data_IF_898694870392
#
_entry.id   IF_898694870392
#
_cell.length_a   1.000
_cell.length_b   1.000
_cell.length_c   1.000
_cell.angle_alpha   90.00
_cell.angle_beta   90.00
_cell.angle_gamma   90.00
#
_symmetry.space_group_name_H-M   'P 1'
#
loop_
_entity.id
_entity.type
_entity.pdbx_description
1 polymer ?
#
# COMPACT_ATOMS: atom_id res chain seq x y z
N UNK A 1 6.91 16.45 10.02
CA UNK A 1 6.81 17.15 9.28
C UNK A 1 6.74 18.68 9.40
N UNK A 2 5.09 19.02 9.48
CA UNK A 2 4.48 20.56 9.57
C UNK A 2 5.07 21.40 10.81
N UNK A 3 4.97 20.17 11.92
CA UNK A 3 5.39 20.31 13.33
C UNK A 3 7.24 21.14 13.51
N UNK A 4 8.16 20.26 12.76
CA UNK A 4 9.06 20.56 12.94
C UNK A 4 9.92 21.79 11.81
N UNK A 5 9.12 21.82 10.25
CA UNK A 5 9.09 22.62 9.41
C UNK A 5 8.54 24.17 10.19
N UNK A 6 7.54 24.43 11.15
CA UNK A 6 7.32 25.34 12.32
C UNK A 6 8.26 25.49 12.98
N UNK A 7 8.80 24.76 13.42
CA UNK A 7 10.54 25.34 14.70
C UNK A 7 11.33 25.78 13.61
N UNK A 8 11.46 25.50 12.28
CA UNK A 8 12.57 26.29 11.26
C UNK A 8 12.44 27.15 10.49
N UNK A 9 10.83 27.65 10.70
CA UNK A 9 10.44 28.85 9.79
C UNK A 9 10.58 30.01 11.63
N UNK A 10 10.22 29.66 12.69
CA UNK A 10 10.60 30.47 13.75
C UNK A 10 12.16 30.48 13.71
N UNK A 11 13.00 29.69 13.69
CA UNK A 11 14.42 29.94 13.17
C UNK A 11 15.15 30.91 12.44
N UNK A 12 14.67 30.49 10.83
CA UNK A 12 14.81 31.31 10.09
C UNK A 12 14.59 32.77 10.17
N UNK A 13 13.23 32.89 10.69
CA UNK A 13 12.63 34.13 10.92
C UNK A 13 13.59 35.20 11.85
N UNK A 14 13.82 34.53 13.18
CA UNK A 14 14.65 35.25 14.18
C UNK A 14 15.86 35.51 13.60
N UNK A 15 17.06 34.96 12.78
CA UNK A 15 18.12 35.18 12.25
C UNK A 15 17.87 36.01 11.16
N UNK A 16 16.89 35.94 10.41
CA UNK A 16 16.38 37.17 9.24
C UNK A 16 16.27 38.51 9.84
N UNK A 17 15.83 38.58 11.02
CA UNK A 17 15.16 39.83 11.75
C UNK A 17 16.73 40.12 12.47
N UNK A 18 17.73 39.39 13.06
CA UNK A 18 19.01 39.92 13.81
C UNK A 18 19.40 40.06 12.76
N UNK A 19 20.05 39.65 11.23
CA UNK A 19 20.87 40.14 10.39
C UNK A 19 20.33 41.39 9.67
N UNK A 20 19.15 41.56 9.73
CA UNK A 20 18.57 43.27 9.64
C UNK A 20 19.17 44.15 10.19
N UNK A 21 19.11 43.63 11.58
CA UNK A 21 19.44 44.81 13.01
C UNK A 21 20.76 45.35 12.28
N UNK A 22 21.66 43.84 12.02
CA UNK A 22 23.30 43.87 11.94
C UNK A 22 23.29 44.58 10.92
N UNK A 23 22.61 44.45 9.56
CA UNK A 23 22.88 45.71 8.65
C UNK A 23 22.99 46.53 8.41
N UNK A 24 21.62 47.05 9.07
CA UNK A 24 21.18 48.52 9.99
C UNK A 24 22.23 49.46 10.36
N UNK A 25 23.06 48.29 11.57
CA UNK A 25 24.22 48.75 12.45
C UNK A 25 25.52 48.83 11.67
N UNK A 26 25.63 48.36 10.13
CA UNK A 26 26.97 48.06 9.45
C UNK A 26 27.84 46.92 10.40
N UNK A 27 27.38 46.08 10.83
CA UNK A 27 27.95 44.69 11.92
C UNK A 27 28.12 43.38 10.31
N UNK A 28 26.80 43.81 9.52
CA UNK A 28 27.17 42.64 8.74
C UNK A 28 26.55 43.15 7.14
N UNK A 29 27.29 42.64 6.14
CA UNK A 29 27.39 42.75 5.22
C UNK A 29 25.82 42.57 4.32
N UNK A 30 25.52 43.25 3.20
CA UNK A 30 24.40 43.01 2.33
C UNK A 30 24.11 41.30 1.95
N UNK A 31 25.55 40.98 1.48
CA UNK A 31 25.81 39.49 1.38
C UNK A 31 25.10 38.62 1.98
N UNK A 32 25.59 38.73 3.51
CA UNK A 32 25.36 37.73 4.65
C UNK A 32 23.47 37.91 4.56
N UNK A 33 23.06 39.20 4.87
CA UNK A 33 21.57 39.92 4.99
C UNK A 33 20.53 38.69 3.43
N UNK A 34 21.42 38.67 2.12
CA UNK A 34 20.67 38.23 1.59
C UNK A 34 20.85 36.66 1.59
N UNK A 35 21.86 36.17 1.84
CA UNK A 35 21.81 34.64 2.30
C UNK A 35 21.41 34.25 3.24
N UNK A 36 20.58 34.99 4.07
CA UNK A 36 19.41 34.76 5.44
C UNK A 36 18.46 35.01 4.80
N UNK A 37 18.03 35.86 3.75
CA UNK A 37 16.40 35.97 3.28
C UNK A 37 16.39 34.77 2.63
N UNK A 38 17.36 33.97 1.82
CA UNK A 38 17.21 33.15 0.44
C UNK A 38 16.52 31.90 1.70
N UNK A 39 17.41 31.82 2.68
CA UNK A 39 17.11 30.65 3.58
C UNK A 39 16.05 30.47 4.16
N UNK A 40 15.28 31.51 4.98
CA UNK A 40 14.00 32.04 4.76
C UNK A 40 12.77 32.01 3.98
N UNK A 41 13.20 31.93 2.66
CA UNK A 41 12.36 31.91 1.76
C UNK A 41 12.38 30.31 1.22
N UNK A 42 13.45 29.80 1.45
CA UNK A 42 13.41 27.93 1.07
C UNK A 42 12.55 27.90 1.73
N UNK A 43 12.40 28.16 3.38
CA UNK A 43 11.33 27.66 4.75
C UNK A 43 10.18 28.44 4.01
N UNK A 44 9.94 28.69 3.89
CA UNK A 44 8.37 29.13 3.75
C UNK A 44 8.08 28.57 2.83
N UNK A 45 8.69 28.26 1.32
CA UNK A 45 8.46 27.65 0.35
C UNK A 45 8.15 26.30 0.97
N UNK A 46 8.92 25.26 1.90
CA UNK A 46 8.94 24.13 1.47
C UNK A 46 7.06 24.10 2.83
N UNK A 47 7.23 25.07 3.59
CA UNK A 47 5.96 24.71 4.44
C UNK A 47 4.73 25.24 3.35
N UNK A 48 4.92 26.12 2.73
CA UNK A 48 3.63 26.18 1.75
C UNK A 48 3.66 24.58 0.63
N UNK A 49 4.39 24.33 -0.10
CA UNK A 49 4.19 22.65 -0.31
C UNK A 49 3.96 22.23 0.34
N UNK A 50 4.31 22.21 1.72
CA UNK A 50 3.07 20.73 2.52
C UNK A 50 2.01 21.10 2.91
N UNK A 51 1.49 22.12 3.36
CA UNK A 51 0.04 22.96 3.12
C UNK A 51 -0.67 21.95 2.31
N UNK A 52 -0.11 22.46 1.02
CA UNK A 52 -0.98 21.96 -0.78
C UNK A 52 -1.00 20.70 -0.55
N UNK A 53 0.51 19.72 -0.02
CA UNK A 53 0.08 18.39 -0.33
C UNK A 53 -1.17 17.87 0.99
N UNK A 54 -0.73 18.18 2.34
CA UNK A 54 -1.63 18.14 3.23
C UNK A 54 -3.32 18.46 3.01
N UNK A 55 -3.87 19.27 2.26
CA UNK A 55 -5.06 19.86 1.99
C UNK A 55 -5.20 18.76 0.64
N UNK A 56 -4.65 18.26 -0.18
CA UNK A 56 -4.24 16.99 -1.36
C UNK A 56 -5.17 16.14 -1.05
N UNK A 57 -4.29 15.57 0.19
CA UNK A 57 -4.57 13.85 0.79
C UNK A 57 -5.70 14.19 1.74
N UNK A 58 -6.17 15.59 2.39
CA UNK A 58 -7.52 15.68 2.89
C UNK A 58 -8.82 15.87 1.65
N UNK A 59 -8.36 15.87 0.98
CA UNK A 59 -9.55 16.08 -0.20
C UNK A 59 -9.93 14.44 -0.92
N UNK A 60 -8.65 14.00 -0.76
CA UNK A 60 -8.72 12.08 -0.78
C UNK A 60 -9.05 11.55 -0.31
N UNK A 61 -8.72 11.93 1.35
CA UNK A 61 -9.57 11.32 2.40
C UNK A 61 -10.75 11.33 2.75
N UNK A 62 -11.42 12.93 2.60
CA UNK A 62 -12.86 12.70 2.23
C UNK A 62 -13.61 12.28 1.03
N UNK A 63 -13.18 12.01 -0.34
CA UNK A 63 -13.37 11.67 -1.22
C UNK A 63 -13.92 9.70 -1.26
N UNK A 64 -12.70 9.37 0.11
CA UNK A 64 -12.62 7.62 0.48
C UNK A 64 -13.80 7.75 1.35
N UNK A 65 -14.46 8.93 1.92
CA UNK A 65 -15.12 8.69 3.01
C UNK A 65 -16.82 8.94 2.30
N UNK A 66 -16.79 8.77 1.35
CA UNK A 66 -18.18 9.39 0.67
C UNK A 66 -18.49 10.58 0.46
N UNK A 67 -17.14 11.20 0.47
CA UNK A 67 -17.67 13.01 0.38
C UNK A 67 -17.72 13.82 1.95
N UNK A 68 -17.90 12.89 2.82
CA UNK A 68 -17.79 13.80 4.01
C UNK A 68 -16.68 14.05 4.85
N UNK A 69 -16.53 15.08 6.06
CA UNK A 69 -15.44 15.62 6.03
C UNK A 69 -14.92 14.65 6.94
N UNK A 70 -13.54 14.39 6.97
CA UNK A 70 -12.56 13.39 8.51
C UNK A 70 -12.06 14.60 9.15
N UNK A 71 -12.04 14.53 10.17
CA UNK A 71 -11.32 15.43 11.30
C UNK A 71 -10.05 14.27 11.88
N UNK A 72 -8.95 15.23 11.24
CA UNK A 72 -7.46 13.96 11.53
C UNK A 72 -6.64 14.62 12.07
N UNK A 73 -7.07 14.59 13.39
CA UNK A 73 -6.04 15.38 14.53
C UNK A 73 -4.67 13.96 14.93
N UNK A 74 -4.85 12.64 14.36
CA UNK A 74 -3.40 12.24 15.30
C UNK A 74 -2.37 12.60 14.71
N UNK A 75 -1.51 13.77 15.30
CA UNK A 75 0.26 13.67 14.99
C UNK A 75 1.12 12.66 15.47
N UNK A 76 1.10 11.46 15.83
CA UNK A 76 1.98 10.34 15.99
C UNK A 76 1.34 9.14 14.90
N UNK A 77 2.19 8.42 14.67
CA UNK A 77 2.00 7.01 13.82
C UNK A 77 0.89 6.01 15.39
N UNK A 78 0.19 5.33 15.17
CA UNK A 78 -0.31 4.15 16.43
C UNK A 78 1.12 3.08 16.80
N UNK A 79 1.42 2.59 17.42
CA UNK A 79 2.56 1.79 17.74
C UNK A 79 1.77 0.39 16.84
N UNK A 80 2.48 -0.32 15.84
CA UNK A 80 1.95 -1.38 15.06
C UNK A 80 3.22 -1.50 14.76
N UNK A 81 3.55 -3.51 14.83
CA UNK A 81 4.62 -3.99 14.81
C UNK A 81 4.18 -4.81 13.62
N UNK A 82 5.56 -5.00 13.09
CA UNK A 82 5.64 -6.20 11.95
C UNK A 82 5.48 -7.48 12.91
N UNK A 83 4.59 -8.53 12.35
CA UNK A 83 4.71 -10.08 12.55
C UNK A 83 6.57 -10.38 12.67
N UNK A 84 7.02 -11.13 13.76
CA UNK A 84 8.02 -11.46 14.20
C UNK A 84 8.59 -12.67 13.32
N UNK A 85 7.16 -13.40 13.33
CA UNK A 85 7.76 -14.65 12.01
C UNK A 85 6.97 -14.41 10.86
N UNK A 86 7.54 -14.33 9.89
CA UNK A 86 6.85 -14.09 8.46
C UNK A 86 5.95 -15.85 8.15
N UNK A 87 6.95 -16.66 8.14
CA UNK A 87 6.05 -18.31 7.98
C UNK A 87 4.79 -18.02 8.27
N UNK A 88 4.61 -17.71 10.14
CA UNK A 88 3.79 -18.04 10.66
C UNK A 88 2.61 -17.10 10.13
N UNK A 89 2.86 -15.83 10.11
CA UNK A 89 2.34 -14.83 9.08
C UNK A 89 1.81 -15.14 7.94
N UNK A 90 1.91 -15.70 7.00
CA UNK A 90 1.66 -16.23 5.87
C UNK A 90 0.59 -16.90 6.30
N UNK A 91 1.06 -18.34 6.93
CA UNK A 91 0.45 -19.70 7.01
C UNK A 91 -1.28 -18.64 7.26
N UNK A 92 -1.45 -17.79 8.30
CA UNK A 92 -2.47 -17.40 8.68
C UNK A 92 -3.38 -16.81 7.93
N UNK A 93 -2.71 -15.52 7.11
CA UNK A 93 -3.30 -14.97 6.01
C UNK A 93 -3.70 -15.88 4.88
N UNK A 94 -2.95 -17.11 4.26
CA UNK A 94 -3.13 -17.87 3.39
C UNK A 94 -4.39 -18.57 3.19
N UNK A 95 -4.91 -18.85 4.85
CA UNK A 95 -5.87 -19.14 5.18
C UNK A 95 -7.30 -18.63 4.91
N UNK A 96 -6.95 -17.22 5.10
CA UNK A 96 -8.06 -15.92 5.34
C UNK A 96 -8.34 -15.83 3.52
N UNK A 97 -7.50 -15.77 2.78
CA UNK A 97 -7.92 -14.98 1.68
C UNK A 97 -8.66 -15.81 0.57
N UNK A 98 -9.42 -14.81 0.48
CA UNK A 98 -10.69 -15.03 -0.51
C UNK A 98 -10.03 -15.95 -2.01
N UNK A 99 -9.40 -15.05 -2.45
CA UNK A 99 -8.78 -15.60 -3.98
C UNK A 99 -8.05 -17.08 -3.66
N UNK A 100 -7.59 -17.35 -2.57
CA UNK A 100 -6.82 -18.53 -3.03
C UNK A 100 -7.93 -19.50 -2.24
N UNK A 101 -9.20 -19.43 -1.88
CA UNK A 101 -10.19 -20.29 -1.14
C UNK A 101 -11.14 -20.21 -2.57
N UNK A 102 -11.34 -19.34 -3.11
CA UNK A 102 -11.88 -19.45 -4.70
C UNK A 102 -10.81 -20.45 -5.68
N UNK A 103 -9.84 -19.81 -5.67
CA UNK A 103 -8.91 -20.91 -6.83
C UNK A 103 -9.16 -22.81 -6.39
N UNK A 104 -9.12 -22.69 -5.01
CA UNK A 104 -8.97 -23.87 -4.49
C UNK A 104 -10.90 -24.89 -4.91
N UNK A 105 -11.91 -23.96 -4.62
CA UNK A 105 -12.91 -24.53 -4.94
C UNK A 105 -12.99 -24.78 -6.54
N UNK A 106 -12.40 -23.84 -7.55
CA UNK A 106 -12.61 -24.17 -8.88
C UNK A 106 -12.00 -25.49 -9.31
N UNK A 107 -11.44 -25.96 -8.72
CA UNK A 107 -10.78 -27.36 -8.38
C UNK A 107 -12.03 -28.50 -8.27
N UNK A 108 -12.69 -28.20 -7.02
CA UNK A 108 -13.76 -28.99 -7.43
C UNK A 108 -14.77 -28.77 -8.17
N UNK A 109 -14.84 -27.54 -8.18
CA UNK A 109 -15.76 -27.29 -10.35
C UNK A 109 -15.32 -28.28 -11.06
N UNK A 110 -13.86 -28.31 -11.37
CA UNK A 110 -13.30 -29.06 -12.30
C UNK A 110 -13.64 -31.02 -12.11
N UNK A 111 -13.11 -31.30 -10.83
CA UNK A 111 -13.79 -32.37 -10.71
C UNK A 111 -14.78 -33.15 -11.06
N UNK A 112 -16.26 -31.84 -10.40
CA UNK A 112 -17.39 -32.48 -10.80
C UNK A 112 -17.81 -32.10 -12.58
N UNK A 113 -17.24 -31.56 -12.85
CA UNK A 113 -17.03 -31.47 -14.53
C UNK A 113 -16.81 -32.72 -15.05
N UNK A 114 -15.38 -33.10 -14.65
CA UNK A 114 -15.41 -34.49 -15.25
C UNK A 114 -15.98 -35.88 -14.70
N UNK A 115 -17.18 -35.73 -13.87
CA UNK A 115 -17.97 -36.88 -12.84
C UNK A 115 -19.31 -35.80 -14.26
N UNK A 116 -19.34 -35.02 -14.43
CA UNK A 116 -20.73 -34.84 -15.53
C UNK A 116 -20.26 -35.34 -16.56
N UNK A 117 -18.75 -35.25 -17.14
CA UNK A 117 -18.34 -35.89 -18.59
C UNK A 117 -18.67 -37.13 -18.92
N UNK A 118 -18.53 -38.25 -17.39
CA UNK A 118 -18.38 -39.01 -17.45
C UNK A 118 -19.83 -39.81 -17.50
N UNK A 119 -20.86 -38.91 -16.52
CA UNK A 119 -22.39 -39.37 -16.83
C UNK A 119 -22.79 -39.22 -18.16
N UNK A 120 -22.96 -37.80 -18.82
CA UNK A 120 -23.10 -37.73 -20.20
C UNK A 120 -22.61 -38.57 -21.17
N UNK A 121 -21.49 -40.15 -20.70
CA UNK A 121 -21.45 -40.69 -21.70
C UNK A 121 -22.23 -42.20 -21.70
N UNK A 122 -23.21 -41.69 -20.79
CA UNK A 122 -24.39 -42.66 -20.78
C UNK A 122 -25.09 -43.10 -21.03
N UNK A 123 -25.96 -44.03 -21.38
CA UNK A 123 -27.71 -43.87 -22.40
C UNK A 123 -28.42 -43.15 -21.77
N UNK A 124 -29.38 -42.03 -22.45
CA UNK A 124 -30.08 -41.24 -21.58
C UNK A 124 -31.41 -41.99 -22.15
N UNK A 125 -32.12 -42.37 -21.36
CA UNK A 125 -33.83 -42.94 -20.99
C UNK A 125 -34.19 -41.79 -21.16
N UNK A 126 -35.73 -41.69 -22.14
CA UNK A 126 -36.50 -41.03 -21.83
C UNK A 126 -37.92 -41.48 -21.78
N UNK A 127 -39.33 -40.98 -21.48
CA UNK A 127 -40.64 -41.06 -21.15
C UNK A 127 -41.17 -39.86 -21.57
N UNK A 128 -42.29 -40.11 -22.38
CA UNK A 128 -42.90 -38.72 -22.39
C UNK A 128 -44.61 -39.42 -23.05
N UNK A 129 -45.76 -38.71 -22.12
CA UNK A 129 -46.86 -38.86 -23.16
C UNK A 129 -47.44 -37.84 -23.79
N UNK A 130 -47.84 -38.11 -24.64
CA UNK A 130 -47.98 -37.26 -25.70
C UNK A 130 -49.81 -37.08 -26.03
N UNK A 131 -50.43 -35.67 -26.07
CA UNK A 131 -51.75 -35.97 -26.26
C UNK A 131 -52.05 -34.79 -27.39
N UNK A 132 -52.19 -34.70 -28.82
CA UNK A 132 -52.59 -33.99 -29.88
C UNK A 132 -54.64 -34.30 -30.03
N UNK A 133 -54.41 -32.62 -30.28
CA UNK A 133 -56.02 -33.01 -30.72
C UNK A 133 -55.82 -32.19 -32.25
N UNK A 134 -56.75 -33.30 -33.22
CA UNK A 134 -56.97 -32.91 -34.43
C UNK A 134 -57.88 -32.95 -34.79
N UNK A 135 -58.98 -31.38 -35.67
CA UNK A 135 -60.15 -31.71 -36.51
C UNK A 135 -61.23 -32.62 -34.98
N UNK A 136 -61.16 -32.75 -34.24
CA UNK A 136 -62.07 -33.23 -33.60
C UNK A 136 -62.12 -34.68 -32.80
N UNK A 137 -60.52 -35.66 -33.61
CA UNK A 137 -59.90 -36.75 -32.62
C UNK A 137 -58.96 -36.22 -31.67
N UNK A 138 -58.49 -37.14 -30.76
CA UNK A 138 -57.77 -37.15 -29.87
C UNK A 138 -57.08 -38.41 -29.75
N UNK A 139 -55.92 -37.85 -30.21
CA UNK A 139 -54.86 -39.00 -30.38
C UNK A 139 -53.54 -38.68 -28.76
N UNK A 140 -53.65 -40.40 -28.08
CA UNK A 140 -52.95 -40.03 -27.11
C UNK A 140 -52.07 -40.93 -27.07
N UNK A 141 -50.86 -40.95 -26.55
CA UNK A 141 -49.78 -41.76 -26.64
C UNK A 141 -48.65 -41.55 -26.00
N UNK A 142 -48.02 -43.10 -25.06
CA UNK A 142 -46.66 -42.90 -24.93
C UNK A 142 -45.80 -43.31 -25.14
N UNK A 143 -44.17 -42.36 -25.15
CA UNK A 143 -43.07 -42.75 -25.92
C UNK A 143 -42.15 -43.07 -24.87
N UNK A 144 -41.51 -44.35 -25.36
CA UNK A 144 -40.19 -44.10 -24.77
C UNK A 144 -38.89 -44.47 -25.72
N UNK A 145 -37.91 -43.44 -25.35
CA UNK A 145 -36.64 -43.68 -26.26
C UNK A 145 -35.60 -43.52 -25.23
N UNK A 146 -34.64 -44.31 -26.00
CA UNK A 146 -33.05 -44.78 -25.88
C UNK A 146 -32.17 -44.04 -26.27
N UNK A 147 -31.45 -42.92 -25.73
CA UNK A 147 -30.40 -42.04 -26.64
C UNK A 147 -29.21 -42.50 -26.29
N UNK A 148 -28.11 -43.43 -26.78
CA UNK A 148 -26.77 -43.56 -26.75
C UNK A 148 -26.10 -42.65 -27.44
N UNK A 149 -25.09 -42.07 -26.88
CA UNK A 149 -23.59 -40.95 -27.00
C UNK A 149 -23.03 -41.98 -27.57
N UNK A 150 -22.74 -42.66 -29.17
CA UNK A 150 -21.33 -43.46 -29.61
C UNK A 150 -20.31 -42.42 -29.37
N UNK A 151 -20.06 -41.49 -29.89
CA UNK A 151 -19.13 -40.44 -30.85
C UNK A 151 -19.05 -39.24 -29.90
N UNK A 152 -20.31 -38.83 -29.32
CA UNK A 152 -20.49 -37.78 -29.43
C UNK A 152 -19.29 -36.68 -28.24
N UNK A 153 -19.22 -37.72 -27.33
CA UNK A 153 -18.31 -37.12 -25.88
C UNK A 153 -17.24 -38.02 -25.70
N UNK A 154 -16.64 -38.76 -26.93
CA UNK A 154 -15.16 -39.43 -26.96
C UNK A 154 -14.46 -38.20 -26.20
N UNK A 155 -13.60 -37.50 -26.85
CA UNK A 155 -13.01 -36.46 -25.62
C UNK A 155 -13.22 -35.37 -24.44
N UNK A 156 -14.93 -35.60 -24.12
CA UNK A 156 -15.33 -34.85 -23.24
C UNK A 156 -14.54 -35.05 -21.68
N UNK A 157 -14.40 -36.08 -20.89
CA UNK A 157 -14.00 -36.44 -20.03
C UNK A 157 -12.43 -36.36 -19.74
N UNK A 158 -11.82 -36.65 -21.43
CA UNK A 158 -10.12 -36.24 -21.28
C UNK A 158 -9.71 -34.93 -21.25
N UNK A 159 -10.96 -33.76 -21.90
CA UNK A 159 -10.57 -32.02 -21.95
C UNK A 159 -11.30 -32.19 -20.43
N UNK A 160 -12.26 -32.85 -19.72
CA UNK A 160 -12.34 -32.39 -18.35
C UNK A 160 -11.24 -32.81 -17.19
N UNK A 161 -10.94 -33.84 -18.03
CA UNK A 161 -9.77 -34.09 -16.70
C UNK A 161 -8.46 -33.24 -16.85
N UNK A 162 -7.99 -32.71 -18.09
CA UNK A 162 -7.04 -31.72 -18.37
C UNK A 162 -7.70 -30.41 -17.70
N UNK A 163 -8.62 -30.23 -17.59
CA UNK A 163 -9.47 -28.73 -17.03
C UNK A 163 -8.92 -28.83 -15.32
N UNK A 164 -8.95 -30.72 -14.98
CA UNK A 164 -8.64 -30.76 -13.37
C UNK A 164 -7.29 -30.01 -13.24
N UNK A 165 -6.42 -30.76 -13.94
CA UNK A 165 -4.55 -30.17 -14.00
C UNK A 165 -4.23 -28.93 -14.17
N UNK A 166 -5.03 -28.51 -15.16
CA UNK A 166 -5.01 -27.00 -15.38
C UNK A 166 -5.07 -25.88 -14.19
N UNK A 167 -7.10 -26.28 -13.50
CA UNK A 167 -7.26 -25.73 -12.51
C UNK A 167 -6.08 -25.77 -11.04
N UNK A 168 -5.33 -27.34 -11.08
CA UNK A 168 -4.32 -27.92 -9.94
C UNK A 168 -3.35 -26.63 -9.92
N UNK A 169 -2.57 -26.77 -11.34
CA UNK A 169 -1.52 -25.71 -11.91
C UNK A 169 -1.32 -24.03 -11.34
N UNK A 170 -2.69 -23.89 -11.69
CA UNK A 170 -3.36 -22.20 -11.50
C UNK A 170 -3.74 -21.88 -9.87
N UNK A 171 -4.11 -22.82 -9.11
CA UNK A 171 -4.09 -22.48 -8.01
C UNK A 171 -2.59 -22.48 -7.12
N UNK A 172 -1.43 -23.46 -7.72
CA UNK A 172 -0.01 -23.54 -7.02
C UNK A 172 0.68 -22.17 -7.69
N UNK A 173 0.24 -22.02 -8.70
CA UNK A 173 0.78 -20.54 -9.07
C UNK A 173 0.08 -19.28 -8.40
N UNK A 174 -1.65 -19.04 -7.71
CA UNK A 174 -1.40 -18.33 -7.30
C UNK A 174 -1.28 -18.18 -6.14
N UNK A 175 -0.52 -19.26 -5.37
CA UNK A 175 -0.23 -19.87 -4.04
C UNK A 175 0.98 -19.17 -3.91
N UNK A 176 1.60 -19.47 -4.94
CA UNK A 176 3.51 -18.85 -5.55
C UNK A 176 3.51 -17.40 -5.50
N UNK A 177 2.56 -16.66 -6.23
CA UNK A 177 2.30 -15.09 -6.37
C UNK A 177 1.82 -14.47 -5.41
N UNK A 178 0.63 -15.33 -4.17
CA UNK A 178 0.54 -14.61 -3.14
C UNK A 178 1.98 -14.88 -2.09
N UNK A 179 2.57 -16.10 -1.92
CA UNK A 179 3.57 -15.64 -1.10
C UNK A 179 4.50 -15.15 -1.29
N UNK A 180 4.75 -14.81 -2.51
CA UNK A 180 6.06 -13.85 -2.73
C UNK A 180 5.55 -12.65 -2.53
N UNK A 181 4.56 -12.16 -3.09
CA UNK A 181 4.19 -10.52 -3.13
C UNK A 181 4.08 -10.33 -1.69
N UNK A 182 4.01 -11.25 -0.77
CA UNK A 182 3.75 -10.69 0.86
C UNK A 182 4.90 -11.12 1.49
N UNK A 183 5.93 -11.66 1.08
CA UNK A 183 7.36 -11.82 0.90
C UNK A 183 7.83 -10.54 1.38
N UNK A 184 7.92 -10.06 -0.60
CA UNK A 184 8.09 -8.54 -0.81
C UNK A 184 7.74 -7.53 0.07
N UNK A 185 6.74 -7.25 0.45
CA UNK A 185 5.91 -6.57 1.28
C UNK A 185 6.38 -6.41 2.73
N UNK A 186 6.93 -7.75 3.13
CA UNK A 186 6.97 -8.01 4.58
C UNK A 186 8.72 -7.20 4.44
N UNK A 187 9.60 -8.20 3.75
CA UNK A 187 10.83 -7.49 3.69
C UNK A 187 11.40 -6.08 3.29
N UNK A 188 10.43 -5.58 2.85
CA UNK A 188 10.58 -3.36 1.99
C UNK A 188 9.93 -2.78 3.66
N UNK A 189 8.81 -3.71 4.11
CA UNK A 189 8.42 -2.93 5.48
C UNK A 189 9.64 -3.22 6.55
N UNK A 190 10.06 -4.13 6.68
CA UNK A 190 11.26 -4.79 7.73
C UNK A 190 12.77 -3.48 7.27
N UNK A 191 13.06 -3.88 6.19
CA UNK A 191 14.45 -2.44 5.54
C UNK A 191 14.03 -0.91 6.10
N UNK A 192 12.78 -0.40 4.99
CA UNK A 192 12.26 0.90 5.92
C UNK A 192 12.37 1.24 7.26
N UNK A 193 11.81 -0.02 8.40
CA UNK A 193 11.89 -0.08 9.66
C UNK A 193 13.08 0.42 10.41
N UNK A 194 14.12 -0.88 10.00
CA UNK A 194 15.69 -0.20 10.41
C UNK A 194 16.17 0.98 9.50
N UNK A 195 15.68 1.50 8.66
CA UNK A 195 16.65 2.57 8.38
C UNK A 195 16.27 3.47 9.14
N UNK A 196 14.42 3.75 9.78
CA UNK A 196 13.77 4.64 10.32
C UNK A 196 14.37 4.48 12.00
N UNK A 197 14.86 3.79 12.18
CA UNK A 197 15.18 3.32 13.70
C UNK A 197 16.25 4.02 13.71
N UNK A 198 17.46 3.47 12.14
CA UNK A 198 18.57 4.41 12.30
C UNK A 198 18.96 5.80 12.29
N UNK A 199 18.18 6.09 11.85
CA UNK A 199 18.01 7.92 10.97
C UNK A 199 17.63 8.62 12.35
N UNK A 200 16.70 7.93 13.52
CA UNK A 200 16.35 8.17 14.69
C UNK A 200 17.30 8.22 15.75
N UNK A 201 17.87 7.62 15.98
CA UNK A 201 19.15 7.12 16.48
C UNK A 201 20.10 7.96 16.31
N UNK A 202 20.47 8.39 15.29
CA UNK A 202 21.17 9.16 14.81
C UNK A 202 20.95 10.36 15.14
N UNK A 203 20.13 11.23 14.49
CA UNK A 203 19.40 12.32 15.33
C UNK A 203 19.25 12.47 16.72
N UNK A 204 19.31 11.70 17.61
CA UNK A 204 19.09 11.92 19.01
C UNK A 204 20.73 11.60 19.37
N UNK A 205 21.72 11.15 18.65
CA UNK A 205 23.06 11.18 19.31
C UNK A 205 23.63 12.48 18.95
N UNK A 206 23.11 13.10 17.34
CA UNK A 206 23.85 14.28 17.31
C UNK A 206 22.86 15.70 16.77
N UNK A 207 22.03 15.93 17.74
CA UNK A 207 21.41 16.78 17.69
C UNK A 207 22.38 18.45 18.07
N UNK A 208 22.48 18.60 17.49
CA UNK A 208 23.51 20.17 17.84
C UNK A 208 23.11 21.46 18.13
N UNK A 209 21.94 21.38 17.33
CA UNK A 209 21.20 22.54 16.96
C UNK A 209 21.43 23.71 18.05
N UNK A 210 20.98 23.81 19.38
CA UNK A 210 21.67 24.52 20.41
C UNK A 210 22.71 24.97 20.36
N UNK A 211 23.83 23.93 20.17
CA UNK A 211 25.16 24.81 20.24
C UNK A 211 25.24 25.23 19.24
N UNK A 212 24.70 24.80 17.64
CA UNK A 212 25.16 25.50 16.65
C UNK A 212 24.60 26.76 16.52
N UNK A 213 23.36 27.32 17.19
CA UNK A 213 22.89 28.85 17.77
C UNK A 213 24.04 29.90 18.40
N UNK A 214 24.39 29.08 19.45
CA UNK A 214 25.08 29.65 20.25
C UNK A 214 26.36 30.20 19.20
N UNK A 215 27.26 29.02 19.26
CA UNK A 215 28.18 28.82 18.62
C UNK A 215 27.81 30.81 17.31
N UNK A 216 26.96 30.65 16.21
CA UNK A 216 26.36 31.94 15.77
C UNK A 216 26.63 33.00 16.68
N UNK A 217 26.03 33.09 17.98
CA UNK A 217 25.74 33.99 18.19
C UNK A 217 27.29 35.13 19.19
N UNK A 218 27.84 33.78 19.67
CA UNK A 218 29.41 34.32 20.29
C UNK A 218 30.26 34.65 18.95
N UNK A 219 29.93 33.91 17.63
CA UNK A 219 30.74 34.27 16.42
C UNK A 219 32.11 33.47 16.71
N UNK A 220 32.13 32.34 17.04
CA UNK A 220 33.04 31.52 17.19
C UNK A 220 32.50 30.49 15.54
N UNK A 221 31.48 30.94 14.64
CA UNK A 221 30.74 30.15 13.12
C UNK A 221 30.66 31.41 12.74
N UNK A 222 30.78 31.17 11.28
CA UNK A 222 30.14 32.12 10.16
C UNK A 222 28.92 31.73 9.83
N UNK A 223 28.19 32.64 9.68
CA UNK A 223 26.90 32.80 9.11
C UNK A 223 26.65 31.29 8.07
N UNK A 224 27.84 31.41 7.17
CA UNK A 224 27.87 29.99 6.21
C UNK A 224 27.41 29.01 6.99
N UNK A 225 29.18 28.23 7.59
CA UNK A 225 28.89 27.14 8.37
C UNK A 225 28.07 27.18 9.30
N UNK A 226 27.01 27.78 9.94
CA UNK A 226 25.79 27.85 10.13
C UNK A 226 24.59 27.49 9.39
N UNK A 227 24.80 27.84 8.34
CA UNK A 227 23.49 27.89 7.62
C UNK A 227 23.94 25.95 6.90
N UNK A 228 25.07 25.74 6.25
CA UNK A 228 25.77 24.59 6.21
C UNK A 228 25.27 23.44 6.93
N UNK A 229 25.94 23.54 8.21
CA UNK A 229 25.69 22.54 9.46
C UNK A 229 24.25 22.37 9.81
N UNK A 230 23.37 23.32 9.94
CA UNK A 230 21.95 23.70 10.35
C UNK A 230 21.27 22.68 9.28
N UNK A 231 21.82 22.71 7.68
CA UNK A 231 20.83 22.40 6.70
C UNK A 231 21.25 20.89 6.92
N UNK A 232 22.08 20.20 7.01
CA UNK A 232 22.42 19.04 7.35
C UNK A 232 21.86 18.12 8.09
N UNK A 233 21.67 19.08 9.20
CA UNK A 233 20.36 17.93 10.61
C UNK A 233 19.38 18.09 10.11
N UNK A 234 18.58 19.23 9.29
CA UNK A 234 17.55 19.72 8.83
C UNK A 234 17.34 18.49 7.34
N UNK A 235 18.32 18.25 6.93
CA UNK A 235 18.08 17.35 5.49
C UNK A 235 17.84 15.88 6.46
N UNK A 236 18.79 15.61 7.12
CA UNK A 236 18.12 14.28 7.92
C UNK A 236 17.14 14.13 8.88
N UNK A 237 16.76 14.87 8.95
CA UNK A 237 15.23 14.86 10.25
C UNK A 237 14.53 14.51 8.57
N UNK A 238 14.72 15.40 7.51
CA UNK A 238 13.90 15.23 6.49
C UNK A 238 13.42 13.49 6.06
N UNK A 239 14.84 12.77 5.75
CA UNK A 239 14.97 11.56 5.64
C UNK A 239 14.27 10.54 6.52
N UNK A 240 14.80 11.35 8.04
CA UNK A 240 14.04 10.42 8.78
C UNK A 240 12.47 9.91 8.64
N UNK A 241 11.86 11.29 9.01
CA UNK A 241 10.62 11.66 8.51
C UNK A 241 9.96 10.93 7.01
N UNK A 242 10.42 11.19 6.06
CA UNK A 242 10.33 10.01 5.32
C UNK A 242 10.43 8.39 5.09
N UNK A 243 10.85 8.22 5.59
CA UNK A 243 11.79 6.39 6.36
C UNK A 243 10.39 6.13 6.80
N UNK A 244 10.48 7.06 8.17
CA UNK A 244 8.99 6.48 8.91
C UNK A 244 7.76 6.60 7.99
N UNK A 245 7.60 7.70 7.36
CA UNK A 245 6.45 7.82 6.32
C UNK A 245 5.87 6.50 5.53
N UNK A 246 7.37 5.93 4.88
CA UNK A 246 7.24 5.15 4.00
C UNK A 246 7.45 3.60 4.51
N UNK A 247 7.93 3.52 5.85
CA UNK A 247 7.86 2.47 6.90
C UNK A 247 5.79 2.06 7.18
N UNK A 248 5.75 3.03 7.34
CA UNK A 248 4.14 3.09 7.86
C UNK A 248 3.05 2.65 6.61
N UNK A 249 3.85 3.46 5.52
CA UNK A 249 2.73 2.65 4.40
C UNK A 249 3.15 1.52 4.17
N UNK A 250 4.10 0.76 4.15
CA UNK A 250 4.31 -0.11 3.91
C UNK A 250 4.19 -1.34 4.76
N UNK A 251 3.52 -1.11 6.05
CA UNK A 251 2.86 -1.44 6.93
C UNK A 251 1.53 -1.91 6.88
N UNK A 252 1.30 -0.59 6.57
CA UNK A 252 -0.82 -0.94 6.22
C UNK A 252 -0.81 -1.40 4.76
N UNK A 253 -0.11 -1.48 3.85
CA UNK A 253 0.11 -2.27 2.82
C UNK A 253 0.48 -3.49 3.10
N UNK A 254 0.89 -3.83 4.04
CA UNK A 254 0.83 -5.72 4.52
C UNK A 254 -0.66 -5.97 5.42
N UNK A 255 -0.84 -5.03 6.21
CA UNK A 255 -2.23 -5.07 7.10
C UNK A 255 -3.19 -5.21 6.36
N UNK A 256 -3.55 -4.68 5.37
CA UNK A 256 -4.57 -4.67 3.76
C UNK A 256 -5.03 -6.13 3.17
N UNK A 257 -3.90 -6.63 3.54
CA UNK A 257 -3.64 -8.12 2.87
C UNK A 257 -4.61 -9.41 3.75
N UNK A 258 -5.02 -8.80 5.51
CA UNK A 258 -5.59 -9.35 6.45
C UNK A 258 -7.25 -9.42 6.31
N UNK A 259 -7.44 -7.88 6.08
CA UNK A 259 -8.83 -7.55 5.59
C UNK A 259 -9.37 -8.24 4.59
#
# INVERSE_FOLDING_TARGET
MKKELKVRLRHAQAIADAYRQRLDRGDASILEYNKVQLNLSTVQGEMSRIEVERNALLSELKRLNGGMDVIFEASNYSPASLPVNFEDWYLSAQQKNPLLQYVKQQIEVSKEQVKLGKAMTLPKFSAGYSLERTLGQKYQGISVGISIPLWENKNRVKQAKAGVVAAQAREQDSKQQFYDRLRNLYMRASGLQQTAIAYRESLKALNNTALLMKALDVGEISLLNYIVEIGLYYDTVNQTLAAERDFEKALADLSAVEL
#
